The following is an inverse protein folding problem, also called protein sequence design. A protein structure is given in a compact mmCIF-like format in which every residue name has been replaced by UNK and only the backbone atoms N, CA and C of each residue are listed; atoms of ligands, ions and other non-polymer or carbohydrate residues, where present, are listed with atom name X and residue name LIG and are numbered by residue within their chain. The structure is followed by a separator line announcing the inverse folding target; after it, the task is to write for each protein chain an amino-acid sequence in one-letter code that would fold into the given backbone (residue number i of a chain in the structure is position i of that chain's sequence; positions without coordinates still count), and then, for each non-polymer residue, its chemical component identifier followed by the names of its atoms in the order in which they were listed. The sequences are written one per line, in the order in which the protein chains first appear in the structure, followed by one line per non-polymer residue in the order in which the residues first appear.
data_IF_827331861352
#
_entry.id   IF_827331861352
#
_cell.length_a   1.000
_cell.length_b   1.000
_cell.length_c   1.000
_cell.angle_alpha   90.00
_cell.angle_beta   90.00
_cell.angle_gamma   90.00
#
_symmetry.space_group_name_H-M   'P 1'
#
loop_
_entity.id
_entity.type
_entity.pdbx_description
1 polymer ?
#
# COMPACT_ATOMS: atom_id res chain seq x y z
N UNK A 1 -19.91 -36.06 10.65
CA UNK A 1 -18.89 -36.09 11.04
C UNK A 1 -18.32 -34.97 11.28
N UNK A 2 -17.60 -33.98 12.14
CA UNK A 2 -16.59 -33.09 11.76
C UNK A 2 -15.17 -33.12 12.02
N UNK A 3 -14.58 -32.49 11.25
CA UNK A 3 -13.08 -32.27 11.49
C UNK A 3 -12.40 -31.61 12.87
N UNK A 4 -11.51 -31.90 13.28
CA UNK A 4 -10.96 -31.35 14.13
C UNK A 4 -9.95 -30.28 14.30
N UNK A 5 -9.55 -30.11 15.42
CA UNK A 5 -9.10 -28.94 15.91
C UNK A 5 -7.29 -28.69 15.48
N UNK A 6 -7.02 -27.55 15.35
CA UNK A 6 -6.06 -26.83 16.30
C UNK A 6 -4.29 -26.33 15.13
N UNK A 7 -3.88 -25.32 15.04
CA UNK A 7 -2.70 -24.74 16.03
C UNK A 7 -2.86 -22.91 15.67
N UNK A 8 -1.91 -22.41 16.82
CA UNK A 8 -1.75 -21.07 16.94
C UNK A 8 -0.48 -21.08 16.41
N UNK A 9 -0.17 -19.62 16.62
CA UNK A 9 0.70 -18.74 16.75
C UNK A 9 0.86 -17.13 15.92
N UNK A 10 0.60 -15.91 16.56
CA UNK A 10 1.41 -15.08 16.99
C UNK A 10 2.02 -14.37 15.84
N UNK A 11 2.47 -13.12 15.63
CA UNK A 11 1.91 -11.41 16.49
C UNK A 11 2.14 -10.66 15.64
N UNK A 12 1.52 -9.61 15.49
CA UNK A 12 2.76 -7.87 15.88
C UNK A 12 2.69 -7.34 14.29
N UNK A 13 2.11 -6.51 14.13
CA UNK A 13 1.93 -5.35 14.12
C UNK A 13 3.54 -4.45 13.42
N UNK A 14 3.25 -3.39 12.20
CA UNK A 14 4.20 -2.33 11.95
C UNK A 14 3.26 -1.45 10.47
N UNK A 15 2.47 -0.89 11.05
CA UNK A 15 2.59 0.45 11.54
C UNK A 15 3.59 1.35 10.41
N UNK A 16 2.55 2.61 9.69
CA UNK A 16 2.95 3.21 8.53
C UNK A 16 3.66 4.19 9.24
N UNK A 17 4.95 5.15 8.74
CA UNK A 17 5.88 6.11 8.66
C UNK A 17 6.02 6.72 7.22
N UNK A 18 5.35 8.00 6.87
CA UNK A 18 5.23 9.11 6.75
C UNK A 18 6.37 9.42 7.35
N UNK A 19 7.57 10.03 6.14
CA UNK A 19 8.30 10.94 6.34
C UNK A 19 7.99 12.40 6.40
N UNK A 20 8.23 13.18 7.13
CA UNK A 20 8.01 14.75 7.14
C UNK A 20 9.36 15.53 7.88
N UNK A 21 9.52 16.29 7.00
CA UNK A 21 10.48 17.97 7.88
C UNK A 21 11.82 17.52 8.73
N UNK A 22 12.46 18.41 9.10
CA UNK A 22 12.90 19.34 8.16
C UNK A 22 13.91 20.04 9.01
N UNK A 23 14.87 21.26 8.62
CA UNK A 23 15.98 22.16 8.87
C UNK A 23 16.47 22.05 10.63
N UNK A 24 17.43 22.44 10.55
CA UNK A 24 18.74 23.40 11.83
C UNK A 24 19.46 23.46 12.25
N UNK A 25 20.49 23.51 12.08
CA UNK A 25 21.86 24.97 13.06
C UNK A 25 21.87 24.34 14.03
N UNK A 26 23.14 24.35 15.00
CA UNK A 26 23.77 24.63 16.10
C UNK A 26 23.01 24.59 17.41
N UNK A 27 24.11 24.07 18.31
CA UNK A 27 25.17 24.76 18.84
C UNK A 27 25.96 24.41 20.27
N UNK A 28 27.14 24.27 20.12
CA UNK A 28 28.29 24.32 21.59
C UNK A 28 28.16 23.71 23.04
N UNK A 29 29.18 23.06 23.07
CA UNK A 29 29.52 23.15 24.69
C UNK A 29 29.87 22.02 25.33
N UNK A 30 30.82 21.73 25.71
CA UNK A 30 32.25 21.62 26.93
C UNK A 30 32.03 20.46 27.64
N UNK A 31 33.17 19.71 27.68
CA UNK A 31 33.69 19.31 29.43
C UNK A 31 33.08 18.14 30.22
N UNK A 32 33.50 17.07 29.85
CA UNK A 32 34.07 16.24 30.95
C UNK A 32 34.12 14.84 31.55
N UNK A 33 35.35 13.78 30.78
CA UNK A 33 36.16 12.87 31.71
C UNK A 33 35.38 11.65 31.87
N UNK A 34 35.93 10.48 31.27
CA UNK A 34 36.60 9.51 31.96
C UNK A 34 35.66 8.45 32.02
N UNK A 35 35.43 6.98 31.50
CA UNK A 35 35.06 6.23 31.70
C UNK A 35 35.30 4.67 30.64
N UNK A 36 36.69 4.06 30.81
CA UNK A 36 36.80 3.54 29.71
C UNK A 36 35.77 1.79 30.10
N UNK A 37 35.01 1.70 29.50
CA UNK A 37 33.91 0.34 30.02
C UNK A 37 34.05 -0.14 28.22
N UNK A 38 34.96 -1.61 27.90
CA UNK A 38 35.11 -2.61 27.08
C UNK A 38 34.10 -2.50 25.86
N UNK A 39 35.03 -2.53 24.75
CA UNK A 39 35.04 -2.86 23.35
C UNK A 39 33.44 -3.59 23.33
N UNK A 40 32.10 -2.86 22.18
CA UNK A 40 31.46 -3.45 21.64
C UNK A 40 31.53 -4.67 20.96
N UNK A 41 31.54 -5.53 21.14
CA UNK A 41 31.09 -7.31 20.51
C UNK A 41 31.13 -6.69 19.25
N UNK A 42 31.86 -7.46 17.82
CA UNK A 42 31.80 -7.06 16.89
C UNK A 42 30.21 -7.33 16.47
N UNK A 43 29.25 -6.62 16.11
CA UNK A 43 27.69 -6.98 15.09
C UNK A 43 27.81 -7.55 14.33
N UNK A 44 27.93 -9.08 14.50
CA UNK A 44 27.65 -9.58 13.53
C UNK A 44 27.17 -9.14 12.17
N UNK A 45 27.75 -9.04 11.45
CA UNK A 45 27.39 -8.62 9.83
C UNK A 45 26.13 -9.34 9.39
N UNK A 46 25.44 -8.94 8.89
CA UNK A 46 24.29 -9.48 8.35
C UNK A 46 24.82 -10.11 7.24
N UNK A 47 24.83 -11.26 7.35
CA UNK A 47 25.29 -12.24 6.15
C UNK A 47 24.21 -11.72 4.91
N UNK A 48 24.79 -11.24 4.39
CA UNK A 48 23.61 -11.15 3.09
C UNK A 48 23.33 -12.64 2.46
N UNK A 49 22.70 -13.54 2.45
CA UNK A 49 22.82 -14.71 1.51
C UNK A 49 22.75 -14.26 0.48
N UNK A 50 23.91 -14.58 -0.62
CA UNK A 50 24.02 -14.60 -1.70
C UNK A 50 22.38 -14.99 -2.21
N UNK A 51 21.51 -14.45 -2.72
CA UNK A 51 20.61 -15.71 -3.74
C UNK A 51 21.30 -16.26 -4.68
N UNK A 52 21.04 -17.31 -4.76
CA UNK A 52 21.42 -18.19 -5.99
C UNK A 52 20.73 -18.01 -7.08
N UNK A 53 21.55 -16.82 -7.79
CA UNK A 53 20.30 -16.57 -9.22
C UNK A 53 21.22 -17.12 -9.92
N UNK A 54 20.22 -18.04 -10.50
CA UNK A 54 20.51 -19.46 -11.25
C UNK A 54 20.48 -18.46 -12.53
N UNK A 55 21.46 -18.56 -13.57
CA UNK A 55 21.82 -17.35 -14.60
C UNK A 55 20.99 -18.46 -15.60
N UNK A 56 20.07 -19.14 -15.77
CA UNK A 56 19.01 -19.47 -17.10
C UNK A 56 17.71 -18.67 -16.88
N UNK A 57 17.60 -18.11 -15.76
CA UNK A 57 17.11 -16.78 -15.16
C UNK A 57 17.16 -15.50 -15.73
N UNK A 58 16.73 -15.11 -16.66
CA UNK A 58 16.55 -13.36 -17.06
C UNK A 58 15.22 -12.57 -17.07
N UNK A 59 15.69 -11.60 -16.42
CA UNK A 59 14.62 -10.70 -15.93
C UNK A 59 13.53 -10.21 -17.23
N UNK A 60 12.58 -10.84 -17.82
CA UNK A 60 12.01 -10.05 -19.17
C UNK A 60 10.79 -9.35 -18.97
N UNK A 61 10.84 -7.79 -19.00
CA UNK A 61 9.90 -6.92 -18.16
C UNK A 61 9.37 -6.85 -20.20
N UNK A 62 8.01 -6.39 -19.40
CA UNK A 62 6.73 -6.11 -20.79
C UNK A 62 6.62 -5.04 -20.84
N UNK A 63 6.69 -4.36 -22.07
CA UNK A 63 6.23 -2.78 -22.17
C UNK A 63 4.92 -2.53 -22.63
N UNK A 64 4.08 -2.29 -21.60
CA UNK A 64 2.60 -1.97 -21.77
C UNK A 64 2.17 -0.48 -22.30
N UNK A 65 3.23 0.10 -23.01
CA UNK A 65 2.98 1.63 -23.58
C UNK A 65 2.14 1.34 -24.69
N UNK A 66 1.98 2.30 -25.23
CA UNK A 66 0.50 2.57 -26.52
C UNK A 66 1.82 1.85 -27.31
N UNK A 67 1.13 1.00 -28.67
CA UNK A 67 2.04 0.22 -29.58
C UNK A 67 3.02 -0.72 -29.39
N UNK A 68 3.11 -1.08 -27.71
CA UNK A 68 4.59 -2.43 -27.40
C UNK A 68 3.31 -3.58 -27.20
N UNK A 69 3.46 -4.60 -26.67
CA UNK A 69 3.28 -5.29 -25.63
C UNK A 69 1.59 -5.26 -25.38
N UNK A 70 0.76 -6.60 -25.66
CA UNK A 70 -0.26 -6.42 -25.55
C UNK A 70 -0.75 -6.40 -23.56
N UNK A 71 -1.62 -5.84 -24.07
CA UNK A 71 -2.34 -5.25 -22.79
C UNK A 71 -2.31 -6.29 -21.67
N UNK A 72 -1.87 -5.89 -20.32
CA UNK A 72 -2.85 -7.02 -19.16
C UNK A 72 -4.30 -6.49 -19.10
N UNK A 73 -5.03 -7.97 -18.74
CA UNK A 73 -6.23 -7.87 -18.31
C UNK A 73 -6.25 -6.62 -16.88
N UNK A 74 -7.71 -5.63 -17.42
CA UNK A 74 -7.39 -4.67 -16.00
C UNK A 74 -8.93 -4.67 -15.85
N UNK A 75 -9.47 -3.87 -15.06
CA UNK A 75 -10.96 -4.25 -14.12
C UNK A 75 -11.33 -3.03 -15.55
N UNK A 76 -12.72 -3.70 -15.77
CA UNK A 76 -13.43 -2.82 -17.26
C UNK A 76 -14.83 -2.03 -16.61
N UNK A 77 -14.85 -2.65 -15.09
CA UNK A 77 -16.23 -2.25 -14.90
C UNK A 77 -17.34 -1.05 -14.62
N UNK A 78 -15.85 -0.19 -15.50
CA UNK A 78 -16.52 1.51 -15.56
C UNK A 78 -16.68 1.19 -16.71
N UNK A 79 -16.24 0.84 -18.04
CA UNK A 79 -16.23 0.80 -19.74
C UNK A 79 -17.27 -0.08 -19.79
N UNK A 80 -17.62 -1.37 -18.84
CA UNK A 80 -18.79 -2.32 -19.12
C UNK A 80 -20.16 -1.97 -19.34
N UNK A 81 -20.53 -2.38 -20.89
CA UNK A 81 -22.01 -2.32 -20.67
C UNK A 81 -23.06 -2.69 -19.83
N UNK A 82 -23.08 -1.81 -18.67
CA UNK A 82 -24.23 -2.52 -17.75
C UNK A 82 -25.50 -3.03 -17.89
N UNK A 83 -26.05 -3.99 -17.31
CA UNK A 83 -27.74 -3.96 -17.20
C UNK A 83 -28.53 -2.79 -17.45
N UNK A 84 -29.56 -3.08 -17.96
CA UNK A 84 -30.26 -1.68 -18.30
C UNK A 84 -30.44 -1.09 -16.80
N UNK A 85 -31.68 -1.99 -15.84
CA UNK A 85 -31.77 -1.81 -13.95
C UNK A 85 -30.65 -0.44 -13.54
N UNK A 86 -29.38 -1.34 -13.67
CA UNK A 86 -28.36 -0.64 -13.03
C UNK A 86 -27.84 1.22 -13.64
N UNK A 87 -28.42 0.66 -15.36
CA UNK A 87 -28.49 2.09 -15.59
C UNK A 87 -29.28 2.95 -15.21
N UNK A 88 -30.24 2.79 -15.32
CA UNK A 88 -31.60 3.54 -14.90
C UNK A 88 -31.49 3.90 -13.46
N UNK A 89 -31.10 3.23 -12.18
CA UNK A 89 -30.84 3.43 -11.05
C UNK A 89 -29.96 4.42 -10.91
N UNK A 90 -28.73 4.29 -11.65
CA UNK A 90 -27.30 5.35 -11.70
C UNK A 90 -28.09 6.52 -12.31
N UNK A 91 -28.99 6.60 -13.23
CA UNK A 91 -29.31 7.91 -13.61
C UNK A 91 -30.36 8.79 -12.83
N UNK A 92 -31.09 7.99 -11.94
CA UNK A 92 -32.10 8.54 -11.14
C UNK A 92 -31.54 9.08 -10.35
N UNK A 93 -30.77 8.42 -9.13
CA UNK A 93 -29.53 8.99 -7.86
C UNK A 93 -28.69 10.15 -8.74
N UNK A 94 -28.45 10.06 -10.17
CA UNK A 94 -27.67 11.50 -10.37
C UNK A 94 -28.27 12.57 -10.66
N UNK A 95 -29.79 11.80 -11.13
CA UNK A 95 -30.63 13.38 -11.74
C UNK A 95 -30.93 14.15 -10.08
N UNK A 96 -31.24 13.15 -9.22
CA UNK A 96 -32.01 13.92 -7.95
C UNK A 96 -30.58 14.71 -7.24
N UNK A 97 -29.53 14.09 -7.39
CA UNK A 97 -28.46 15.32 -6.92
C UNK A 97 -28.31 16.40 -7.74
N UNK A 98 -28.77 16.30 -9.10
CA UNK A 98 -28.31 17.42 -9.97
C UNK A 98 -29.58 18.13 -10.31
N UNK A 99 -30.40 18.24 -9.98
CA UNK A 99 -31.53 19.03 -9.55
C UNK A 99 -32.26 19.47 -8.86
N UNK A 100 -32.68 20.53 -8.86
CA UNK A 100 -33.24 20.99 -7.41
C UNK A 100 -34.43 20.51 -6.24
N UNK A 101 -33.90 19.54 -5.62
CA UNK A 101 -35.05 19.22 -5.05
C UNK A 101 -35.91 19.35 -3.62
N UNK A 102 -37.29 19.96 -4.18
CA UNK A 102 -37.61 20.76 -2.88
C UNK A 102 -37.12 20.01 -1.39
N UNK A 103 -37.06 20.97 -0.30
CA UNK A 103 -36.68 20.08 1.02
C UNK A 103 -37.56 19.72 1.70
N UNK A 104 -38.88 19.22 1.56
CA UNK A 104 -39.75 18.17 2.51
C UNK A 104 -39.09 16.91 2.00
N UNK A 105 -38.39 16.83 0.77
CA UNK A 105 -38.24 15.25 -0.24
C UNK A 105 -36.77 15.76 0.23
N UNK A 106 -36.10 16.57 0.90
CA UNK A 106 -34.57 16.15 0.75
C UNK A 106 -34.28 16.22 2.49
N UNK A 107 -35.86 16.20 3.26
CA UNK A 107 -35.28 15.83 4.61
C UNK A 107 -35.14 14.25 4.81
N UNK A 108 -35.28 13.31 3.76
CA UNK A 108 -35.13 11.79 3.82
C UNK A 108 -33.69 11.51 2.93
N UNK A 109 -33.39 12.06 3.02
CA UNK A 109 -32.25 12.00 1.76
C UNK A 109 -30.91 11.26 2.94
#
# INVERSE_FOLDING_TARGET
MPPVTGSTKKTTTSTTSKTSSASGKTSSGALKKGKKKIAAAPLKSKVESKKLVNPLYEKRAKNFGIGQDIQPKRDLTRFVKWPQYVRVQRQRSVLLKRLKVPPPINQFT
#
